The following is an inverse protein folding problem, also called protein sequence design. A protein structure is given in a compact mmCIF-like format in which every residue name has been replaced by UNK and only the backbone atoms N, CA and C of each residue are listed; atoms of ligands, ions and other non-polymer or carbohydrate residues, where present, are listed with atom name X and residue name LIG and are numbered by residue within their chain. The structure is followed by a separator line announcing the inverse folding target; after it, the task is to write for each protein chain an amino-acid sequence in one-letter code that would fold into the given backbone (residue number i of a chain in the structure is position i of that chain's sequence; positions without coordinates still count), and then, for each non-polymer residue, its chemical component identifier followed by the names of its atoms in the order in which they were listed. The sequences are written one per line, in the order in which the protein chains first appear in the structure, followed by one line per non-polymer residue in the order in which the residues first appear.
data_IF_905679086175
#
_entry.id   IF_905679086175
#
_cell.length_a   1.000
_cell.length_b   1.000
_cell.length_c   1.000
_cell.angle_alpha   90.00
_cell.angle_beta   90.00
_cell.angle_gamma   90.00
#
_symmetry.space_group_name_H-M   'P 1'
#
loop_
_entity.id
_entity.type
_entity.pdbx_description
1 polymer ?
#
# COMPACT_ATOMS: atom_id res chain seq x y z
N UNK A 1 -5.95 -15.93 -3.46
CA UNK A 1 -6.69 -14.76 -4.16
C UNK A 1 -7.43 -13.78 -2.98
N UNK A 2 -8.41 -14.39 -2.10
CA UNK A 2 -9.53 -13.85 -0.76
C UNK A 2 -8.46 -13.54 0.46
N UNK A 3 -7.40 -13.95 0.16
CA UNK A 3 -6.43 -13.71 1.55
C UNK A 3 -5.72 -12.04 1.43
N UNK A 4 -5.90 -11.67 0.02
CA UNK A 4 -4.99 -10.34 0.12
C UNK A 4 -6.03 -9.51 0.44
N UNK A 5 -7.61 -9.68 0.34
CA UNK A 5 -8.52 -8.44 0.60
C UNK A 5 -8.43 -9.14 1.83
N UNK A 6 -8.88 -9.76 2.33
CA UNK A 6 -9.33 -9.60 4.02
C UNK A 6 -7.70 -9.11 4.95
N UNK A 7 -6.23 -9.27 4.27
CA UNK A 7 -5.25 -8.94 4.71
C UNK A 7 -5.49 -6.97 4.60
N UNK A 8 -5.91 -6.42 3.15
CA UNK A 8 -6.37 -5.46 2.83
C UNK A 8 -7.37 -4.62 4.29
N UNK A 9 -8.12 -5.27 4.58
CA UNK A 9 -9.54 -4.66 5.31
C UNK A 9 -8.61 -4.82 7.11
N UNK A 10 -7.96 -5.89 7.49
CA UNK A 10 -7.17 -6.00 8.38
C UNK A 10 -6.33 -4.93 8.26
N UNK A 11 -5.35 -5.03 7.57
CA UNK A 11 -4.42 -3.88 7.26
C UNK A 11 -4.94 -2.02 7.50
N UNK A 12 -6.26 -1.85 7.09
CA UNK A 12 -6.72 -1.04 7.34
C UNK A 12 -7.40 -0.47 8.61
N UNK A 13 -7.83 -1.91 9.70
CA UNK A 13 -8.25 -1.78 10.62
C UNK A 13 -6.94 -1.07 11.66
N UNK A 14 -5.49 -1.62 12.09
CA UNK A 14 -4.62 -1.85 12.16
C UNK A 14 -4.46 -0.19 12.19
N UNK A 15 -3.97 0.19 10.93
CA UNK A 15 -3.15 1.44 10.78
C UNK A 15 -4.73 2.83 11.34
N UNK A 16 -5.65 2.41 11.37
CA UNK A 16 -7.07 3.15 11.83
C UNK A 16 -6.36 3.31 13.43
N UNK A 17 -6.08 1.91 14.10
CA UNK A 17 -5.52 1.92 15.40
C UNK A 17 -4.33 2.91 15.45
N UNK A 18 -3.13 2.98 14.87
CA UNK A 18 -1.92 3.12 15.43
C UNK A 18 -2.32 4.63 14.64
N UNK A 19 -3.05 5.27 13.65
CA UNK A 19 -3.17 6.30 13.31
C UNK A 19 -4.49 7.48 14.77
N UNK A 20 -5.01 6.41 15.42
CA UNK A 20 -5.83 7.50 16.11
C UNK A 20 -4.94 7.48 17.08
N UNK A 21 -4.42 6.93 18.10
CA UNK A 21 -3.81 6.48 18.77
C UNK A 21 -2.64 7.14 18.87
N UNK A 22 -2.05 7.18 17.81
CA UNK A 22 -1.42 8.72 17.52
C UNK A 22 -1.50 10.00 17.67
N UNK A 23 -2.42 10.37 17.02
CA UNK A 23 -3.12 11.39 17.12
C UNK A 23 -3.75 11.74 18.81
N UNK A 24 -4.11 11.18 19.20
CA UNK A 24 -4.64 10.74 20.67
C UNK A 24 -3.59 11.55 21.35
N UNK A 25 -2.19 10.49 21.54
CA UNK A 25 -1.24 11.36 22.55
C UNK A 25 -0.29 12.32 21.76
N UNK A 26 -0.63 12.68 20.70
CA UNK A 26 -0.31 14.08 19.68
C UNK A 26 -0.95 15.29 20.67
N UNK A 27 -2.42 15.03 20.37
CA UNK A 27 -3.56 15.73 21.46
C UNK A 27 -3.07 16.35 22.66
N UNK A 28 -3.20 15.17 23.44
CA UNK A 28 -2.87 14.70 25.04
C UNK A 28 -1.58 15.71 25.51
N UNK A 29 -0.76 15.68 24.36
CA UNK A 29 0.51 16.53 24.42
C UNK A 29 0.81 18.17 24.21
N UNK A 30 0.00 18.49 23.45
CA UNK A 30 -0.15 19.72 22.75
C UNK A 30 -1.62 20.53 23.07
N UNK A 31 -2.52 19.45 23.81
CA UNK A 31 -3.34 20.39 24.18
C UNK A 31 -4.25 19.25 25.58
N UNK A 32 -4.71 20.28 26.50
CA UNK A 32 -4.92 20.11 28.04
C UNK A 32 -6.59 19.51 27.62
N UNK A 33 -7.12 18.42 28.36
CA UNK A 33 -8.08 18.09 27.88
C UNK A 33 -9.36 18.90 28.45
N UNK A 34 -9.40 20.26 28.66
CA UNK A 34 -10.44 21.00 28.84
C UNK A 34 -10.09 22.21 28.01
N UNK A 35 -9.35 21.97 27.07
CA UNK A 35 -9.26 22.85 25.99
C UNK A 35 -9.99 22.15 24.69
N UNK A 36 -9.74 20.58 24.80
CA UNK A 36 -10.32 19.61 23.38
C UNK A 36 -11.90 20.23 23.13
N UNK A 37 -12.79 20.70 23.84
CA UNK A 37 -14.14 21.01 23.78
C UNK A 37 -14.41 21.83 22.89
N UNK A 38 -13.77 23.08 23.36
CA UNK A 38 -13.28 24.09 22.35
C UNK A 38 -12.78 24.08 21.25
N UNK A 39 -11.40 23.31 21.18
CA UNK A 39 -10.33 22.91 20.13
C UNK A 39 -11.03 21.66 19.18
N UNK A 40 -11.94 21.39 19.65
CA UNK A 40 -12.64 20.39 18.51
C UNK A 40 -13.60 21.01 17.46
N UNK A 41 -13.29 22.12 17.08
CA UNK A 41 -13.28 22.68 16.05
C UNK A 41 -12.73 22.37 14.27
N UNK A 42 -13.35 22.89 13.27
CA UNK A 42 -12.68 21.74 12.23
C UNK A 42 -10.71 21.83 11.83
N UNK A 43 -10.40 22.92 12.87
CA UNK A 43 -8.93 22.93 13.30
C UNK A 43 -8.01 21.17 13.01
N UNK A 44 -8.54 20.88 14.05
CA UNK A 44 -8.36 19.25 14.55
C UNK A 44 -8.63 18.32 13.07
N UNK A 45 -9.73 18.55 12.54
CA UNK A 45 -10.11 17.50 11.73
C UNK A 45 -9.20 17.88 10.65
N UNK A 46 -8.52 19.02 10.01
CA UNK A 46 -7.90 19.36 8.94
C UNK A 46 -6.49 18.85 9.08
N UNK A 47 -6.06 19.23 10.50
CA UNK A 47 -4.85 18.40 10.74
C UNK A 47 -4.76 17.17 10.78
N UNK A 48 -5.77 16.22 11.38
CA UNK A 48 -6.09 15.06 11.55
C UNK A 48 -5.93 13.93 9.73
N UNK A 49 -6.74 15.00 8.79
CA UNK A 49 -6.79 14.67 7.69
C UNK A 49 -5.20 14.61 6.97
N UNK A 50 -4.91 15.69 7.16
CA UNK A 50 -3.37 16.46 6.36
C UNK A 50 -2.19 15.28 7.11
N UNK A 51 -2.48 15.07 8.72
CA UNK A 51 -1.45 13.69 9.07
C UNK A 51 -1.76 11.64 8.61
N UNK A 52 -3.13 11.93 8.49
CA UNK A 52 -3.44 10.82 7.43
C UNK A 52 -3.00 10.56 6.02
N UNK A 53 -3.35 11.97 5.18
CA UNK A 53 -2.56 12.27 4.12
C UNK A 53 -1.09 11.66 3.78
N UNK A 54 -0.51 12.34 4.28
CA UNK A 54 1.24 12.36 4.61
C UNK A 54 1.38 11.03 4.52
N UNK A 55 0.93 10.44 5.94
CA UNK A 55 1.04 9.02 6.55
C UNK A 55 0.93 7.83 4.98
N UNK A 56 -0.08 8.49 4.44
CA UNK A 56 -0.65 7.21 3.30
C UNK A 56 0.68 7.24 2.44
N UNK A 57 0.50 8.74 1.92
CA UNK A 57 1.02 9.05 0.43
C UNK A 57 2.27 8.56 0.50
N UNK A 58 3.41 8.93 2.18
CA UNK A 58 4.91 8.94 2.32
C UNK A 58 4.84 7.34 2.58
N UNK A 59 4.16 6.53 2.99
CA UNK A 59 4.45 5.33 3.55
C UNK A 59 4.46 4.38 1.85
N UNK A 60 3.44 4.28 0.74
CA UNK A 60 2.96 3.60 0.10
C UNK A 60 4.11 4.31 -0.97
N UNK A 61 4.06 5.35 -1.47
CA UNK A 61 5.36 5.90 -2.17
C UNK A 61 6.91 5.41 -1.80
N UNK A 62 7.31 4.63 -0.45
CA UNK A 62 8.51 4.54 0.40
C UNK A 62 8.80 3.37 -0.64
N UNK A 63 10.18 2.95 -0.37
CA UNK A 63 10.54 1.67 -0.70
C UNK A 63 9.81 0.40 -0.09
N UNK A 64 9.06 0.84 1.08
CA UNK A 64 8.21 -0.27 2.12
C UNK A 64 6.83 -0.70 0.80
N UNK A 65 6.64 0.25 0.10
CA UNK A 65 5.32 0.46 -0.77
C UNK A 65 3.92 -0.45 0.15
N UNK A 66 4.10 -0.22 1.49
CA UNK A 66 3.13 -0.41 2.68
C UNK A 66 2.85 0.39 3.54
N UNK A 67 1.88 0.39 4.09
CA UNK A 67 1.69 1.10 5.22
C UNK A 67 2.11 0.27 6.92
N UNK A 68 2.23 0.75 7.55
CA UNK A 68 2.66 -0.32 9.34
C UNK A 68 1.50 -1.52 9.45
N UNK A 69 0.24 -1.62 8.95
CA UNK A 69 -0.60 -2.52 8.80
C UNK A 69 -0.46 -3.55 7.83
N UNK A 70 -0.23 -2.89 6.64
CA UNK A 70 0.01 -3.71 5.34
C UNK A 70 1.59 -4.35 5.31
N UNK A 71 2.39 -3.93 5.75
CA UNK A 71 3.82 -4.25 6.51
C UNK A 71 3.44 -5.24 7.43
N UNK A 72 3.32 -5.46 8.37
CA UNK A 72 2.56 -6.59 9.40
C UNK A 72 1.92 -7.78 8.70
N UNK A 73 0.85 -7.54 7.57
CA UNK A 73 0.34 -8.85 6.77
C UNK A 73 0.83 -8.87 5.53
N UNK A 74 2.23 -8.58 5.04
CA UNK A 74 2.92 -9.27 4.43
C UNK A 74 2.27 -8.46 2.62
N UNK A 75 1.96 -7.71 2.59
CA UNK A 75 1.18 -6.96 1.50
C UNK A 75 1.27 -5.59 1.27
N UNK A 76 1.95 -5.44 -0.05
CA UNK A 76 2.52 -4.34 -0.96
C UNK A 76 1.86 -3.29 -2.11
N UNK A 77 1.34 -2.38 -2.27
CA UNK A 77 1.25 -1.53 -3.29
C UNK A 77 2.44 -1.34 -4.11
N UNK A 78 1.65 -1.85 -5.43
CA UNK A 78 2.85 -1.70 -6.71
C UNK A 78 1.16 -1.09 -8.22
N UNK A 79 2.29 -0.48 -9.04
CA UNK A 79 1.67 -0.31 -10.08
C UNK A 79 1.62 -1.14 -11.24
N UNK A 80 0.86 -0.94 -12.08
CA UNK A 80 0.71 -2.03 -13.33
C UNK A 80 1.71 -2.64 -13.89
N UNK A 81 3.11 -1.93 -13.64
CA UNK A 81 4.20 -2.67 -14.25
C UNK A 81 5.33 -3.30 -12.69
N UNK A 82 4.85 -4.20 -11.50
CA UNK A 82 4.87 -4.79 -10.45
C UNK A 82 5.77 -4.19 -9.96
N UNK A 83 6.14 -2.68 -9.87
CA UNK A 83 6.89 -1.69 -9.38
C UNK A 83 6.64 -0.98 -8.12
N UNK A 84 7.92 0.09 -8.10
CA UNK A 84 6.64 0.96 -6.66
C UNK A 84 6.04 2.04 -6.99
N UNK A 85 4.58 2.27 -6.65
CA UNK A 85 4.38 3.61 -7.07
C UNK A 85 5.43 4.65 -6.80
N UNK A 86 4.95 6.11 -8.11
CA UNK A 86 5.17 6.96 -7.88
C UNK A 86 4.35 7.59 -6.50
N UNK A 87 4.99 9.07 -6.35
CA UNK A 87 4.29 10.21 -5.31
C UNK A 87 2.91 10.41 -6.01
N UNK A 88 3.27 10.85 -7.12
CA UNK A 88 1.55 11.19 -8.14
C UNK A 88 0.42 9.92 -8.00
N UNK A 89 1.34 8.74 -7.79
CA UNK A 89 0.12 7.74 -8.16
C UNK A 89 -0.44 7.46 -6.58
N UNK A 90 0.41 7.78 -5.64
CA UNK A 90 0.49 7.17 -4.12
C UNK A 90 -0.99 8.42 -3.96
N UNK A 91 -0.44 10.02 -4.41
CA UNK A 91 -1.51 10.84 -3.87
C UNK A 91 -2.99 10.52 -4.93
N UNK A 92 -3.18 10.49 -5.98
CA UNK A 92 -4.43 9.79 -7.11
C UNK A 92 -4.77 8.75 -6.19
N UNK A 93 -4.47 7.94 -5.65
CA UNK A 93 -5.10 6.86 -5.02
C UNK A 93 -5.76 7.52 -3.33
N UNK A 94 -4.81 8.38 -2.89
CA UNK A 94 -5.39 8.62 -0.95
C UNK A 94 -6.69 9.73 -1.66
N UNK A 95 -6.83 10.71 -2.31
CA UNK A 95 -8.15 11.33 -2.82
C UNK A 95 -9.00 10.79 -3.41
N UNK A 96 -8.58 9.36 -4.46
CA UNK A 96 -9.55 8.32 -4.88
C UNK A 96 -10.20 8.07 -3.61
N UNK A 97 -9.34 7.82 -2.66
CA UNK A 97 -10.18 6.53 -1.42
C UNK A 97 -11.26 7.63 -0.65
N UNK A 98 -10.66 8.80 -0.67
CA UNK A 98 -11.69 9.62 -0.56
C UNK A 98 -13.15 10.00 -0.87
N UNK A 99 -12.43 10.03 -2.16
CA UNK A 99 -14.15 10.00 -2.94
C UNK A 99 -15.02 9.19 -2.78
N UNK A 100 -14.07 7.14 -3.05
CA UNK A 100 -14.64 6.13 -2.93
C UNK A 100 -15.19 6.34 -1.33
N UNK A 101 -14.65 6.71 -0.24
CA UNK A 101 -15.56 6.57 1.39
C UNK A 101 -16.57 6.98 1.28
N UNK A 102 -16.84 8.41 0.66
CA UNK A 102 -17.75 9.44 0.47
C UNK A 102 -19.37 8.67 -0.41
N UNK A 103 -18.53 7.89 -1.38
CA UNK A 103 -19.64 6.72 -1.94
C UNK A 103 -20.45 5.70 -1.17
N UNK A 104 -19.54 5.74 -0.34
CA UNK A 104 -19.68 4.41 0.40
C UNK A 104 -19.10 2.54 -0.38
N UNK A 105 -19.14 2.60 -1.95
CA UNK A 105 -19.44 1.57 -2.66
C UNK A 105 -18.37 1.70 -2.83
N UNK A 106 -16.63 2.26 -2.67
CA UNK A 106 -15.69 2.24 -3.05
C UNK A 106 -14.84 0.61 -2.57
N UNK A 107 -15.39 0.21 -1.47
CA UNK A 107 -14.50 -0.61 -0.62
C UNK A 107 -15.16 -1.67 -0.81
N UNK A 108 -16.36 -1.84 -1.46
CA UNK A 108 -17.37 -3.33 -1.33
C UNK A 108 -17.01 -3.47 -2.83
N UNK A 109 -16.95 -2.51 -4.22
CA UNK A 109 -16.12 -3.25 -4.81
C UNK A 109 -15.17 -3.53 -5.25
N UNK A 110 -14.24 -3.46 -4.32
CA UNK A 110 -13.12 -4.65 -4.17
C UNK A 110 -13.50 -6.32 -4.17
N UNK A 111 -14.80 -6.33 -3.72
CA UNK A 111 -14.73 -8.00 -3.64
C UNK A 111 -15.67 -8.49 -4.74
N UNK A 112 -16.08 -7.17 -5.78
CA UNK A 112 -16.25 -7.99 -7.36
C UNK A 112 -15.33 -7.63 -8.30
N UNK A 113 -13.81 -7.02 -8.10
CA UNK A 113 -13.68 -7.10 -9.21
C UNK A 113 -12.51 -7.90 -9.14
N UNK A 114 -11.72 -8.39 -10.49
CA UNK A 114 -11.02 -9.72 -10.95
C UNK A 114 -9.68 -9.73 -9.90
N UNK A 115 -9.26 -8.16 -9.81
CA UNK A 115 -7.77 -8.29 -9.39
C UNK A 115 -7.89 -7.58 -7.99
N UNK A 116 -9.58 -7.69 -6.96
CA UNK A 116 -9.92 -7.44 -5.91
C UNK A 116 -9.55 -5.90 -6.14
N UNK A 117 -9.38 -5.32 -7.12
CA UNK A 117 -9.04 -3.65 -7.11
C UNK A 117 -10.24 -3.12 -6.38
N UNK A 118 -10.31 -1.76 -5.49
CA UNK A 118 -11.19 -0.91 -5.07
C UNK A 118 -11.48 -0.01 -6.36
N UNK A 119 -12.07 1.26 -5.92
CA UNK A 119 -12.22 2.19 -7.03
C UNK A 119 -11.28 2.81 -6.96
N UNK A 120 -10.78 3.20 -6.15
CA UNK A 120 -9.68 4.41 -5.60
C UNK A 120 -8.11 3.34 -6.24
N UNK A 121 -8.06 2.30 -6.26
CA UNK A 121 -7.07 1.18 -7.25
C UNK A 121 -6.99 1.46 -8.33
N UNK A 122 -8.29 1.30 -9.30
CA UNK A 122 -8.35 1.72 -10.43
C UNK A 122 -8.14 3.21 -11.01
N UNK A 123 -8.24 3.88 -10.34
CA UNK A 123 -8.28 5.51 -10.74
C UNK A 123 -6.43 5.30 -10.83
N UNK A 124 -6.22 4.89 -10.05
CA UNK A 124 -4.17 4.96 -9.49
C UNK A 124 -3.75 4.31 -10.54
N UNK A 125 -3.85 3.68 -11.08
CA UNK A 125 -3.69 2.19 -11.41
C UNK A 125 -2.57 1.78 -10.89
N UNK A 126 -3.19 0.92 -9.82
CA UNK A 126 -2.65 0.66 -8.75
C UNK A 126 -3.39 -0.61 -7.81
N UNK A 127 -2.46 -1.82 -7.35
CA UNK A 127 -3.17 -2.83 -7.02
C UNK A 127 -2.30 -3.54 -5.50
N UNK A 128 -2.93 -4.13 -4.84
CA UNK A 128 -2.34 -4.80 -3.57
C UNK A 128 -1.77 -6.06 -4.17
N UNK A 129 -0.77 -6.40 -3.61
CA UNK A 129 -0.22 -7.96 -3.99
C UNK A 129 0.37 -8.86 -2.52
N UNK A 130 0.27 -9.88 -2.03
CA UNK A 130 1.09 -10.73 -1.72
C UNK A 130 2.43 -10.65 -1.49
N UNK A 131 3.86 -9.54 -0.78
CA UNK A 131 4.86 -9.25 -1.09
C UNK A 131 6.09 -10.71 -1.42
N UNK A 132 6.39 -12.00 -1.13
CA UNK A 132 6.04 -13.01 -1.17
C UNK A 132 6.56 -13.38 -2.30
N UNK A 133 4.71 -13.68 -3.22
CA UNK A 133 4.69 -13.90 -4.07
C UNK A 133 4.83 -12.95 -5.51
N UNK A 134 5.12 -12.02 -5.33
CA UNK A 134 5.96 -10.43 -5.49
C UNK A 134 7.23 -10.58 -5.96
N UNK A 135 8.14 -10.96 -4.92
CA UNK A 135 9.49 -11.40 -4.90
C UNK A 135 10.04 -12.87 -5.74
N UNK A 136 8.85 -13.64 -5.15
CA UNK A 136 8.83 -15.38 -6.44
C UNK A 136 8.73 -14.98 -7.46
N UNK A 137 7.86 -14.09 -7.97
CA UNK A 137 7.24 -13.92 -9.90
C UNK A 137 8.59 -13.06 -9.63
N UNK A 138 9.09 -11.51 -9.26
CA UNK A 138 10.20 -10.69 -9.75
C UNK A 138 11.62 -12.00 -10.13
N UNK A 139 11.66 -12.77 -9.27
CA UNK A 139 13.14 -14.10 -9.23
C UNK A 139 13.04 -14.77 -10.92
N UNK A 140 11.77 -15.23 -11.06
CA UNK A 140 11.68 -16.32 -11.73
C UNK A 140 11.24 -15.63 -13.02
N UNK A 141 11.15 -14.36 -13.26
CA UNK A 141 10.83 -13.60 -14.45
C UNK A 141 12.41 -13.53 -14.69
N UNK A 142 13.48 -13.69 -14.16
CA UNK A 142 15.03 -13.36 -14.51
C UNK A 142 15.00 -14.70 -15.90
N UNK A 143 15.86 -13.70 -16.51
CA UNK A 143 15.74 -14.83 -18.04
C UNK A 143 16.69 -15.58 -17.52
N UNK A 144 16.24 -16.69 -18.36
CA UNK A 144 17.37 -18.29 -17.96
C UNK A 144 18.57 -17.76 -18.60
N UNK A 145 19.48 -16.82 -18.65
CA UNK A 145 20.90 -16.13 -18.44
C UNK A 145 21.62 -16.83 -17.66
N UNK A 146 21.12 -17.64 -16.28
CA UNK A 146 21.50 -18.59 -15.09
C UNK A 146 21.75 -19.67 -15.73
N UNK A 147 20.61 -20.10 -15.54
CA UNK A 147 20.36 -21.76 -16.10
C UNK A 147 20.72 -22.38 -17.78
N UNK A 148 21.00 -21.05 -18.59
CA UNK A 148 21.67 -20.96 -19.86
C UNK A 148 23.24 -21.35 -20.09
N UNK A 149 23.82 -20.47 -19.09
CA UNK A 149 25.02 -20.38 -18.16
C UNK A 149 25.40 -21.59 -18.02
N UNK A 150 25.13 -22.36 -16.80
CA UNK A 150 25.18 -23.39 -16.18
C UNK A 150 25.20 -24.90 -16.85
N UNK A 151 23.90 -24.59 -18.07
CA UNK A 151 23.56 -25.99 -19.16
C UNK A 151 24.57 -25.77 -20.03
N UNK A 152 25.10 -24.61 -20.56
CA UNK A 152 26.22 -24.63 -21.35
C UNK A 152 27.51 -24.67 -20.71
N UNK A 153 28.09 -24.38 -19.56
CA UNK A 153 28.98 -24.84 -18.63
C UNK A 153 29.21 -26.25 -18.15
N UNK A 154 27.79 -27.11 -18.28
CA UNK A 154 27.65 -28.61 -17.98
C UNK A 154 27.60 -29.31 -19.14
N UNK A 155 27.15 -28.83 -20.32
CA UNK A 155 27.57 -28.91 -21.99
C UNK A 155 28.78 -28.98 -22.50
N UNK A 156 29.92 -29.03 -21.83
CA UNK A 156 31.14 -28.60 -22.15
C UNK A 156 31.24 -27.81 -23.58
N UNK A 157 31.06 -26.58 -23.42
CA UNK A 157 30.85 -26.08 -24.84
C UNK A 157 32.32 -25.70 -25.18
N UNK A 158 32.76 -26.23 -26.08
CA UNK A 158 34.05 -25.98 -26.23
C UNK A 158 34.27 -24.90 -27.84
N UNK A 159 35.49 -24.08 -27.16
CA UNK A 159 35.15 -22.71 -28.38
C UNK A 159 35.94 -23.63 -29.81
N UNK A 160 35.17 -23.33 -30.91
CA UNK A 160 36.60 -23.24 -31.81
C UNK A 160 37.68 -22.37 -31.30
N UNK A 161 38.87 -22.28 -31.72
CA UNK A 161 39.91 -21.55 -31.79
C UNK A 161 40.53 -20.96 -32.73
#
# INVERSE_FOLDING_TARGET
MYDVLWRRYFAMFVDRIFMGLSLLIVTFIFIPPEELMYRYNGTLVIFSLLAQWLYFTMMESSKYQATLGKIMLGVVVVDDRDERISWGKANARFWSKLISSILGIGYFMAIFTEYKQGLHDKIADTYVVNKEMLLYQKSNAKPLESTRKLDLASKGFNWPD
#
